data_IF_382915668911
#
_entry.id   IF_382915668911
#
_cell.length_a   1.000
_cell.length_b   1.000
_cell.length_c   1.000
_cell.angle_alpha   90.00
_cell.angle_beta   90.00
_cell.angle_gamma   90.00
#
_symmetry.space_group_name_H-M   'P 1'
#
loop_
_entity.id
_entity.type
_entity.pdbx_description
1 polymer ?
#
# COMPACT_ATOMS: atom_id res chain seq x y z
N UNK A 1 0.57 6.73 -13.93
CA UNK A 1 0.44 5.23 -12.87
C UNK A 1 1.19 4.48 -13.44
N UNK A 2 2.27 3.48 -12.04
CA UNK A 2 2.17 2.10 -12.07
C UNK A 2 1.60 1.52 -11.51
N UNK A 3 1.27 0.17 -11.87
CA UNK A 3 0.36 -0.74 -10.78
C UNK A 3 1.29 -2.18 -10.64
N UNK A 4 1.33 -2.69 -9.46
CA UNK A 4 2.32 -3.62 -9.01
C UNK A 4 1.43 -4.30 -7.94
N UNK A 5 1.66 -5.88 -8.05
CA UNK A 5 0.63 -7.03 -7.26
C UNK A 5 1.52 -7.83 -6.58
N UNK A 6 1.92 -8.00 -5.58
CA UNK A 6 2.28 -9.53 -5.12
C UNK A 6 0.66 -10.03 -4.48
N UNK A 7 0.74 -11.31 -5.18
CA UNK A 7 -0.83 -11.97 -5.05
C UNK A 7 0.01 -13.31 -4.88
N UNK A 8 -0.49 -14.30 -3.47
CA UNK A 8 0.12 -15.62 -3.25
C UNK A 8 -1.04 -16.24 -2.11
N UNK A 9 -0.99 -17.16 -1.80
CA UNK A 9 -1.68 -18.17 -0.93
C UNK A 9 -1.53 -17.28 0.42
N UNK A 10 -2.53 -17.31 1.16
CA UNK A 10 -2.58 -17.17 2.78
C UNK A 10 -1.03 -17.49 3.31
N UNK A 11 -0.87 -18.67 3.45
CA UNK A 11 0.24 -19.46 4.21
C UNK A 11 1.76 -18.61 3.77
N UNK A 12 1.63 -18.00 2.25
CA UNK A 12 2.78 -17.52 2.06
C UNK A 12 3.21 -16.09 2.25
N UNK A 13 1.88 -15.33 2.54
CA UNK A 13 2.05 -13.91 2.99
C UNK A 13 2.68 -13.68 4.09
N UNK A 14 4.15 -14.21 3.93
CA UNK A 14 4.67 -13.98 5.44
C UNK A 14 5.24 -12.55 6.06
N UNK A 15 5.66 -12.53 7.16
CA UNK A 15 6.05 -10.90 7.50
C UNK A 15 7.38 -10.51 6.70
N UNK A 16 7.80 -11.50 6.45
CA UNK A 16 8.95 -11.03 5.50
C UNK A 16 8.55 -10.66 3.74
N UNK A 17 7.50 -11.11 3.28
CA UNK A 17 6.99 -11.22 2.05
C UNK A 17 6.45 -9.25 2.28
N UNK A 18 5.54 -9.01 3.65
CA UNK A 18 4.80 -7.86 3.74
C UNK A 18 6.22 -6.55 3.85
N UNK A 19 7.26 -6.79 4.68
CA UNK A 19 8.25 -5.87 4.74
C UNK A 19 8.64 -5.81 3.10
N UNK A 20 9.05 -6.98 2.37
CA UNK A 20 9.73 -6.51 1.34
C UNK A 20 8.83 -6.09 0.51
N UNK A 21 7.67 -5.72 0.08
CA UNK A 21 6.58 -4.94 -0.55
C UNK A 21 6.96 -3.32 -0.43
N UNK A 22 6.56 -3.91 1.29
CA UNK A 22 6.62 -1.97 1.97
C UNK A 22 7.95 -1.18 1.42
N UNK A 23 9.03 -2.36 1.67
CA UNK A 23 10.51 -1.48 1.05
C UNK A 23 10.28 -0.98 -0.35
N UNK A 24 9.87 -2.09 -1.24
CA UNK A 24 9.43 -1.62 -2.45
C UNK A 24 8.69 -0.59 -2.81
N UNK A 25 7.93 -0.60 -2.12
CA UNK A 25 6.78 1.10 -2.56
C UNK A 25 7.65 1.86 -1.85
N UNK A 26 8.52 1.83 -0.70
CA UNK A 26 9.10 3.11 -0.15
C UNK A 26 10.53 3.27 -1.05
N UNK A 27 10.90 2.67 -1.81
CA UNK A 27 11.73 2.59 -2.95
C UNK A 27 11.20 3.85 -4.19
N UNK A 28 10.02 2.93 -5.02
CA UNK A 28 9.56 4.11 -5.47
C UNK A 28 9.50 5.11 -5.49
N UNK A 29 8.92 5.75 -3.87
CA UNK A 29 8.34 7.17 -3.66
C UNK A 29 9.65 7.67 -3.64
N UNK A 30 10.45 7.13 -2.96
CA UNK A 30 11.98 7.97 -2.74
C UNK A 30 12.85 8.17 -3.95
N UNK A 31 12.63 6.95 -5.38
CA UNK A 31 13.27 7.17 -6.53
C UNK A 31 12.35 8.12 -7.87
N UNK A 32 11.33 8.60 -6.94
CA UNK A 32 10.20 9.39 -7.59
C UNK A 32 9.86 11.08 -6.98
N UNK A 33 10.41 11.35 -5.79
CA UNK A 33 10.67 12.15 -4.76
C UNK A 33 9.22 12.61 -4.18
N UNK A 34 8.47 11.21 -3.73
CA UNK A 34 7.00 11.64 -3.41
C UNK A 34 6.67 10.65 -2.42
N UNK A 35 6.23 11.09 -1.63
CA UNK A 35 5.27 10.53 -0.24
C UNK A 35 4.67 9.54 -0.32
N UNK A 36 5.12 8.23 0.91
CA UNK A 36 4.30 6.65 0.42
C UNK A 36 3.17 7.12 1.06
N UNK A 37 1.41 6.86 0.94
CA UNK A 37 0.71 6.75 1.67
C UNK A 37 0.23 5.19 1.82
N UNK A 38 0.49 4.13 3.17
CA UNK A 38 0.06 3.09 3.53
C UNK A 38 -1.80 2.88 3.63
N UNK A 39 -1.99 1.82 2.72
CA UNK A 39 -3.99 1.99 2.76
C UNK A 39 -3.84 0.83 3.43
N UNK A 40 -4.73 1.01 4.71
CA UNK A 40 -5.92 0.06 5.46
C UNK A 40 -7.13 0.05 5.49
N UNK A 41 -8.23 -0.86 5.15
CA UNK A 41 -9.63 -0.63 5.06
C UNK A 41 -9.79 -0.38 6.13
N UNK A 42 -9.55 -0.72 7.55
CA UNK A 42 -9.94 0.21 8.54
C UNK A 42 -8.74 0.62 9.36
N UNK A 43 -8.42 1.61 10.10
CA UNK A 43 -7.18 2.37 10.54
C UNK A 43 -7.43 1.51 11.73
N UNK A 44 -8.85 1.35 12.24
CA UNK A 44 -9.00 0.70 13.70
C UNK A 44 -8.12 -1.08 13.95
N UNK A 45 -7.81 -1.30 12.97
CA UNK A 45 -7.72 -2.53 12.45
C UNK A 45 -5.99 -2.66 12.23
N UNK A 46 -5.36 -1.81 11.65
CA UNK A 46 -3.91 -1.61 11.01
C UNK A 46 -2.97 -2.35 11.45
N UNK A 47 -3.08 -2.56 13.27
CA UNK A 47 -2.01 -2.91 13.35
C UNK A 47 -1.47 -4.40 13.18
N UNK A 48 -2.84 -5.02 12.81
CA UNK A 48 -2.60 -6.75 12.46
C UNK A 48 -1.68 -6.79 11.60
N UNK A 49 -1.63 -5.57 10.17
CA UNK A 49 -0.64 -5.70 8.97
C UNK A 49 0.66 -5.02 9.19
N UNK A 50 0.60 -3.96 9.90
CA UNK A 50 1.37 -2.88 9.93
C UNK A 50 2.59 -3.16 10.98
N UNK A 51 1.83 -3.84 12.22
CA UNK A 51 3.51 -4.24 12.91
C UNK A 51 4.16 -5.63 12.81
N UNK A 52 3.52 -6.40 11.38
CA UNK A 52 4.71 -7.05 10.59
C UNK A 52 5.49 -6.35 9.91
N UNK A 53 5.59 -5.06 9.87
CA UNK A 53 6.72 -4.36 9.02
C UNK A 53 7.26 -3.27 9.87
N UNK A 54 6.70 -2.62 10.59
CA UNK A 54 7.23 -1.92 11.22
C UNK A 54 7.19 -1.91 12.94
N UNK A 55 8.00 -1.29 13.63
CA UNK A 55 8.01 -1.07 14.95
C UNK A 55 6.27 -0.44 15.42
N UNK A 56 6.01 -1.17 17.11
CA UNK A 56 5.03 -0.49 17.75
C UNK A 56 5.24 1.26 17.60
N UNK A 57 6.04 1.34 17.74
CA UNK A 57 6.25 3.04 18.08
C UNK A 57 5.93 3.95 16.62
N UNK A 58 6.29 3.57 15.81
CA UNK A 58 6.26 3.99 14.44
C UNK A 58 4.91 3.72 14.09
N UNK A 59 3.91 2.50 14.46
CA UNK A 59 2.94 1.65 14.27
C UNK A 59 1.54 2.56 15.14
N UNK A 60 2.18 2.98 15.99
CA UNK A 60 1.42 4.15 16.84
C UNK A 60 1.45 5.92 16.19
N UNK A 61 2.58 6.03 15.45
CA UNK A 61 2.17 7.41 15.26
C UNK A 61 1.38 7.02 14.08
N UNK A 62 1.67 6.40 13.11
CA UNK A 62 0.84 6.55 12.23
C UNK A 62 -0.77 6.53 12.28
N UNK A 63 -1.17 5.63 13.25
CA UNK A 63 -2.43 5.67 14.11
C UNK A 63 -2.87 6.15 14.46
N UNK A 64 -2.54 7.43 14.77
CA UNK A 64 -2.81 8.72 15.24
C UNK A 64 -2.49 10.13 14.09
N UNK A 65 -2.14 9.43 12.80
CA UNK A 65 -2.35 10.64 11.50
C UNK A 65 -1.18 11.06 11.71
N UNK A 66 0.17 10.66 12.80
CA UNK A 66 1.45 11.36 12.42
C UNK A 66 2.25 10.83 11.00
N UNK A 67 2.29 11.43 10.51
CA UNK A 67 3.23 11.56 9.32
C UNK A 67 4.79 10.58 9.99
N UNK A 68 5.02 9.42 9.56
CA UNK A 68 6.45 9.03 10.16
C UNK A 68 7.56 9.08 8.60
N UNK A 69 8.99 9.51 9.21
CA UNK A 69 9.76 9.54 8.21
C UNK A 69 10.86 7.96 8.07
N UNK A 70 10.50 7.75 7.32
CA UNK A 70 11.46 6.15 6.67
C UNK A 70 12.37 6.24 5.87
N UNK A 71 13.81 5.90 5.89
CA UNK A 71 14.54 5.67 4.60
C UNK A 71 14.29 7.56 3.97
N UNK A 72 13.98 8.46 4.37
CA UNK A 72 14.20 10.03 3.32
C UNK A 72 12.25 9.88 3.24
N UNK A 73 11.08 9.37 3.01
CA UNK A 73 10.37 9.12 2.52
C UNK A 73 8.97 9.86 3.52
N UNK A 74 8.38 10.64 3.49
CA UNK A 74 6.99 10.54 4.47
C UNK A 74 5.83 9.74 4.00
N UNK A 75 5.91 8.86 5.13
CA UNK A 75 5.01 8.06 5.19
C UNK A 75 3.77 8.19 5.84
N UNK A 76 2.22 7.82 5.34
CA UNK A 76 1.39 8.57 6.27
C UNK A 76 0.85 7.25 6.02
N UNK A 77 -0.79 7.48 6.60
CA UNK A 77 -1.98 6.22 6.92
C UNK A 77 -3.04 6.81 6.24
N UNK A 78 -3.97 6.00 5.52
CA UNK A 78 -5.39 6.40 5.12
C UNK A 78 -6.04 5.05 5.17
N UNK A 79 -7.36 5.61 5.68
CA UNK A 79 -8.33 4.39 4.90
C UNK A 79 -9.00 4.84 3.75
N UNK A 80 -9.47 3.57 2.91
CA UNK A 80 -10.55 4.34 1.54
C UNK A 80 -11.15 5.46 1.81
N UNK A 81 -12.06 5.99 2.40
CA UNK A 81 -12.70 7.01 2.90
C UNK A 81 -12.45 7.96 3.33
N UNK A 82 -10.71 8.13 3.68
CA UNK A 82 -10.32 9.31 3.50
C UNK A 82 -9.23 9.69 2.66
N UNK A 83 -9.13 8.72 1.91
CA UNK A 83 -8.48 9.46 0.21
C UNK A 83 -9.83 10.26 -0.45
N UNK A 84 -8.96 11.34 -0.49
CA UNK A 84 -9.80 12.69 -1.53
C UNK A 84 -9.23 12.21 -2.85
N UNK A 85 -10.27 12.23 -3.81
CA UNK A 85 -10.09 12.61 -5.42
C UNK A 85 -9.48 13.46 -5.75
N UNK A 86 -9.51 14.56 -5.29
CA UNK A 86 -8.77 15.87 -5.67
C UNK A 86 -7.23 16.74 -4.83
N UNK A 87 -7.34 15.15 -3.89
CA UNK A 87 -5.72 15.36 -3.28
C UNK A 87 -4.98 14.95 -4.37
N UNK A 88 -3.30 15.52 -4.34
CA UNK A 88 -2.04 14.77 -4.96
C UNK A 88 -2.12 13.45 -3.95
N UNK A 89 -1.38 12.75 -4.51
CA UNK A 89 -1.08 11.30 -3.49
C UNK A 89 0.33 10.93 -4.42
N UNK A 90 1.22 10.43 -3.67
CA UNK A 90 2.28 10.10 -4.01
C UNK A 90 2.82 8.44 -4.62
N UNK A 91 3.15 7.70 -3.58
CA UNK A 91 2.80 5.75 -3.87
C UNK A 91 1.53 5.67 -2.94
N UNK A 92 1.21 4.51 -3.68
CA UNK A 92 -0.20 4.24 -2.72
C UNK A 92 0.62 2.41 -2.16
N UNK A 93 0.53 2.07 -1.03
CA UNK A 93 0.78 0.78 -0.63
C UNK A 93 -0.14 0.15 0.15
N UNK A 94 -0.75 -1.03 -0.12
CA UNK A 94 -2.01 -1.46 0.44
C UNK A 94 -1.63 -3.12 0.83
N UNK A 95 -2.05 -3.29 1.82
CA UNK A 95 -2.46 -5.28 2.27
C UNK A 95 -4.04 -5.80 2.19
N UNK A 96 -4.25 -6.27 1.59
CA UNK A 96 -5.20 -7.22 1.24
C UNK A 96 -6.69 -6.11 1.10
N UNK A 97 -6.30 -5.01 0.12
CA UNK A 97 -6.97 -3.71 -0.12
C UNK A 97 -8.71 -4.75 -0.81
N UNK A 98 -9.48 -3.56 0.05
CA UNK A 98 -11.14 -4.06 -0.73
C UNK A 98 -11.33 -3.50 -1.83
N UNK A 99 -12.05 -3.71 -3.19
CA UNK A 99 -12.53 -3.19 -3.91
C UNK A 99 -12.94 -1.54 -3.59
N UNK A 100 -13.36 -1.18 -2.85
CA UNK A 100 -13.27 0.57 -2.07
C UNK A 100 -12.10 1.05 -1.87
N UNK A 101 -10.96 0.14 -1.32
CA UNK A 101 -9.78 0.77 -1.57
C UNK A 101 -9.27 1.11 -2.89
N UNK A 102 -9.45 0.05 -3.86
CA UNK A 102 -8.96 -0.27 -4.81
C UNK A 102 -9.45 1.03 -5.91
N UNK A 103 -10.72 1.63 -5.65
CA UNK A 103 -11.33 2.28 -6.62
C UNK A 103 -11.05 4.01 -5.88
N UNK A 104 -10.36 4.10 -4.33
CA UNK A 104 -9.83 5.13 -3.89
C UNK A 104 -8.76 5.61 -4.34
N UNK A 105 -8.12 4.50 -4.59
CA UNK A 105 -6.45 4.68 -5.00
C UNK A 105 -6.50 5.01 -6.62
N UNK A 106 -7.30 4.68 -7.20
CA UNK A 106 -7.38 4.87 -8.98
C UNK A 106 -8.07 6.19 -9.14
N UNK A 107 -9.04 6.36 -8.32
CA UNK A 107 -9.57 7.82 -8.64
C UNK A 107 -9.06 9.12 -8.36
N UNK A 108 -7.44 8.75 -7.54
CA UNK A 108 -7.14 9.68 -6.78
C UNK A 108 -6.05 10.53 -8.12
N UNK A 109 -5.99 12.03 -7.51
CA UNK A 109 -5.41 12.98 -8.74
C UNK A 109 -4.01 12.42 -8.36
N UNK A 110 -3.22 12.17 -9.28
CA UNK A 110 -1.44 11.69 -9.97
C UNK A 110 -0.76 11.04 -9.41
N UNK A 111 -1.35 9.75 -8.72
CA UNK A 111 -0.75 9.21 -8.36
C UNK A 111 0.64 8.23 -9.09
N UNK A 112 1.88 8.15 -8.19
CA UNK A 112 2.81 7.52 -9.04
C UNK A 112 2.81 6.02 -9.27
N UNK A 113 2.34 5.34 -8.34
CA UNK A 113 2.23 3.85 -7.90
C UNK A 113 1.14 3.67 -7.50
N UNK A 114 0.49 2.43 -7.20
CA UNK A 114 -0.67 1.37 -6.53
C UNK A 114 0.48 0.71 -5.84
N UNK A 115 0.65 -0.24 -5.53
CA UNK A 115 1.62 -1.45 -4.53
C UNK A 115 0.40 -1.98 -4.01
N UNK A 116 0.29 -3.76 -4.75
CA UNK A 116 -0.73 -3.99 -3.13
C UNK A 116 0.05 -5.33 -2.74
N UNK A 117 -0.35 -6.39 -1.93
CA UNK A 117 -0.33 -7.39 -1.28
C UNK A 117 -1.75 -7.94 -1.18
N UNK A 118 -1.80 -9.04 -1.19
CA UNK A 118 -2.90 -9.86 -1.42
C UNK A 118 -3.41 -10.92 -1.60
N UNK A 119 -3.85 -11.86 -0.99
CA UNK A 119 -4.05 -13.16 -1.23
C UNK A 119 -4.50 -13.57 -2.90
N UNK A 120 -4.51 -14.55 -3.34
CA UNK A 120 -4.82 -14.72 -4.85
C UNK A 120 -5.97 -14.82 -5.08
N UNK A 121 -6.62 -13.45 -5.02
CA UNK A 121 -8.35 -13.59 -5.70
C UNK A 121 -8.58 -13.15 -7.15
N UNK A 122 -9.72 -13.73 -7.25
CA UNK A 122 -10.19 -13.14 -8.88
C UNK A 122 -10.16 -11.69 -9.14
N UNK A 123 -10.65 -11.13 -8.09
CA UNK A 123 -10.70 -9.37 -8.34
C UNK A 123 -9.33 -8.50 -8.24
N UNK A 124 -8.05 -9.36 -7.51
CA UNK A 124 -6.83 -8.31 -8.01
C UNK A 124 -6.34 -8.72 -9.19
N UNK A 125 -6.76 -10.52 -9.31
CA UNK A 125 -6.09 -10.87 -11.20
C UNK A 125 -6.95 -9.71 -12.13
N UNK A 126 -8.33 -9.93 -11.89
CA UNK A 126 -8.95 -8.41 -12.88
C UNK A 126 -8.63 -7.36 -12.95
N UNK A 127 -8.61 -6.85 -11.48
CA UNK A 127 -7.96 -5.38 -11.64
C UNK A 127 -6.56 -4.86 -12.15
N UNK A 128 -5.40 -6.10 -12.04
CA UNK A 128 -4.28 -5.97 -12.64
C UNK A 128 -4.45 -6.25 -14.25
N UNK A 129 -5.14 -6.79 -14.43
CA UNK A 129 -5.33 -6.69 -16.10
C UNK A 129 -5.80 -5.73 -16.46
N UNK A 130 -7.25 -5.40 -16.49
CA UNK A 130 -7.85 -3.96 -16.44
C UNK A 130 -6.82 -2.97 -16.50
N UNK A 131 -6.11 -3.09 -15.57
CA UNK A 131 -5.38 -1.64 -15.25
C UNK A 131 -3.59 -1.63 -16.00
N UNK A 132 -3.59 -2.89 -16.70
CA UNK A 132 -2.34 -3.25 -17.25
C UNK A 132 -0.81 -3.09 -16.44
N UNK A 133 -1.26 -3.56 -15.13
CA UNK A 133 -0.34 -4.24 -13.96
C UNK A 133 0.46 -5.00 -14.21
N UNK A 134 1.15 -5.06 -13.04
CA UNK A 134 2.50 -5.81 -13.07
C UNK A 134 2.55 -6.84 -12.10
N UNK A 135 2.78 -8.27 -11.97
CA UNK A 135 3.16 -8.87 -10.62
C UNK A 135 4.43 -8.82 -10.61
N UNK A 136 4.75 -8.69 -9.09
CA UNK A 136 5.93 -8.33 -8.47
C UNK A 136 6.46 -9.64 -8.52
N UNK A 137 7.61 -10.20 -8.62
CA UNK A 137 8.27 -11.95 -9.21
C UNK A 137 8.21 -12.22 -7.50
N UNK A 138 7.61 -13.26 -7.54
CA UNK A 138 7.77 -14.06 -6.33
C UNK A 138 9.02 -14.65 -6.84
N UNK A 139 9.82 -14.69 -5.80
CA UNK A 139 11.27 -15.40 -5.46
C UNK A 139 11.53 -16.62 -5.17
#
# INVERSE_FOLDING_TARGET
MERFAYLDTWDKLTPEVFKAVFHYAVKIAKDNNKELTLVVNNVAQYSDFISKFLDQTATNKLAKGVTLQFQGVAVNLKSPFSIKSYQSYGVFCAFHPSNKALESMESSTSPVAIVILGEQEEHFTSWLSEKSGKFLKQG
#
